data_IF_179127179740
#
_entry.id   IF_179127179740
#
_cell.length_a   1.000
_cell.length_b   1.000
_cell.length_c   1.000
_cell.angle_alpha   90.00
_cell.angle_beta   90.00
_cell.angle_gamma   90.00
#
_symmetry.space_group_name_H-M   'P 1'
#
loop_
_entity.id
_entity.type
_entity.pdbx_description
1 polymer ?
#
# COMPACT_ATOMS: atom_id res chain seq x y z
N UNK A 1 2.16 15.69 0.94
CA UNK A 1 3.56 15.10 -0.06
C UNK A 1 3.58 14.09 -0.42
N UNK A 2 3.86 13.98 -1.76
CA UNK A 2 3.75 12.99 -2.60
C UNK A 2 4.97 11.74 -2.35
N UNK A 3 5.07 10.61 -1.63
CA UNK A 3 6.04 9.72 -1.34
C UNK A 3 5.92 8.95 -2.41
N UNK A 4 7.55 9.71 -3.23
CA UNK A 4 7.71 8.80 -4.10
C UNK A 4 8.59 7.52 -4.04
N UNK A 5 7.87 6.63 -3.96
CA UNK A 5 8.72 4.96 -3.92
C UNK A 5 9.08 4.91 -4.79
N UNK A 6 10.49 4.77 -4.81
CA UNK A 6 11.55 4.21 -5.45
C UNK A 6 11.53 2.96 -5.77
N UNK A 7 10.75 1.71 -5.15
CA UNK A 7 11.18 0.80 -5.60
C UNK A 7 11.24 -0.31 -6.73
N UNK A 8 12.65 -0.81 -6.41
CA UNK A 8 12.75 -1.71 -7.68
C UNK A 8 11.31 -2.83 -8.05
N UNK A 9 10.52 -2.94 -7.51
CA UNK A 9 9.74 -3.86 -7.38
C UNK A 9 8.01 -3.73 -7.42
N UNK A 10 7.80 -2.32 -8.24
CA UNK A 10 6.29 -2.53 -8.48
C UNK A 10 5.50 -2.84 -7.73
N UNK A 11 3.74 -3.02 -8.62
CA UNK A 11 2.68 -3.18 -7.17
C UNK A 11 2.89 -4.03 -6.30
N UNK A 12 3.57 -5.75 -6.47
CA UNK A 12 3.15 -6.71 -5.97
C UNK A 12 4.82 -6.54 -4.87
N UNK A 13 5.40 -6.15 -5.00
CA UNK A 13 6.56 -5.89 -3.94
C UNK A 13 6.13 -4.87 -2.76
N UNK A 14 5.29 -4.05 -3.47
CA UNK A 14 4.90 -3.15 -2.23
C UNK A 14 4.09 -3.55 -1.53
N UNK A 15 3.07 -4.21 -1.81
CA UNK A 15 2.27 -5.06 -1.21
C UNK A 15 2.63 -5.99 0.35
N UNK A 16 3.93 -6.97 -0.94
CA UNK A 16 4.50 -7.72 -0.04
C UNK A 16 5.24 -6.92 1.15
N UNK A 17 6.05 -5.83 0.86
CA UNK A 17 6.89 -4.43 1.99
C UNK A 17 5.45 -4.21 2.97
N UNK A 18 4.63 -3.53 2.51
CA UNK A 18 3.64 -3.33 3.63
C UNK A 18 2.60 -4.59 4.71
N UNK A 19 3.05 -5.54 4.17
CA UNK A 19 2.51 -6.63 4.54
C UNK A 19 3.64 -7.02 5.88
N UNK A 20 4.55 -7.25 5.04
CA UNK A 20 6.19 -7.36 6.25
C UNK A 20 5.46 -6.44 7.59
N UNK A 21 5.70 -5.49 7.38
CA UNK A 21 5.39 -3.93 8.79
C UNK A 21 4.38 -4.60 9.14
N UNK A 22 3.10 -4.72 8.55
CA UNK A 22 1.82 -5.22 9.01
C UNK A 22 1.64 -6.28 10.13
N UNK A 23 2.15 -7.52 9.89
CA UNK A 23 2.72 -8.74 9.99
C UNK A 23 3.61 -8.37 11.39
N UNK A 24 4.49 -7.81 11.69
CA UNK A 24 4.79 -7.26 12.83
C UNK A 24 3.97 -6.52 14.22
N UNK A 25 3.69 -5.29 13.59
CA UNK A 25 2.54 -5.07 14.12
C UNK A 25 1.02 -5.94 14.57
N UNK A 26 0.79 -6.77 14.03
CA UNK A 26 -0.32 -7.98 14.35
C UNK A 26 0.53 -8.34 15.97
N UNK A 27 1.50 -7.85 16.18
CA UNK A 27 2.60 -9.21 17.47
C UNK A 27 2.68 -8.12 18.50
N UNK A 28 2.25 -7.05 18.27
CA UNK A 28 2.31 -5.97 19.75
C UNK A 28 0.91 -6.02 20.32
N UNK A 29 1.07 -5.78 21.63
CA UNK A 29 0.17 -5.52 22.55
C UNK A 29 0.01 -3.76 22.73
N UNK A 30 -1.35 -3.71 22.56
CA UNK A 30 -2.64 -4.18 21.83
C UNK A 30 -1.75 -4.22 20.35
N UNK A 31 -2.54 -5.51 19.73
CA UNK A 31 -2.27 -6.05 18.44
C UNK A 31 -2.62 -5.00 17.09
N UNK A 32 -2.55 -4.61 16.26
CA UNK A 32 -2.84 -4.14 15.13
C UNK A 32 -3.79 -5.44 13.78
N UNK A 33 -4.95 -5.29 14.10
CA UNK A 33 -5.52 -6.29 13.21
C UNK A 33 -5.87 -5.51 12.31
N UNK A 34 -5.67 -6.33 11.03
CA UNK A 34 -5.48 -5.82 9.75
C UNK A 34 -6.82 -5.82 9.09
N UNK A 35 -7.80 -4.68 8.60
CA UNK A 35 -9.21 -5.09 7.76
C UNK A 35 -9.13 -4.95 6.45
N UNK A 36 -8.09 -4.02 5.92
CA UNK A 36 -8.09 -3.97 4.24
C UNK A 36 -6.52 -3.55 4.22
N UNK A 37 -5.44 -3.59 2.80
CA UNK A 37 -4.69 -3.84 2.22
C UNK A 37 -4.53 -3.90 0.93
N UNK A 38 -4.59 -2.66 0.32
CA UNK A 38 -4.96 -3.06 -1.25
C UNK A 38 -4.38 -1.63 -2.08
N UNK A 39 -3.95 -2.31 -3.45
CA UNK A 39 -3.50 -0.81 -4.46
C UNK A 39 -4.42 -0.58 -4.88
N UNK A 40 -5.05 0.47 -5.10
CA UNK A 40 -6.29 0.76 -6.28
C UNK A 40 -6.44 1.61 -6.82
N UNK A 41 -6.89 1.71 -8.21
CA UNK A 41 -6.88 3.09 -8.84
C UNK A 41 -8.04 3.71 -7.77
N UNK A 42 -7.45 5.34 -8.57
CA UNK A 42 -8.06 6.22 -7.69
C UNK A 42 -9.06 7.30 -7.89
N UNK A 43 -9.02 6.63 -9.52
CA UNK A 43 -10.92 7.08 -10.30
C UNK A 43 -11.99 5.95 -9.37
N UNK A 44 -12.27 4.82 -9.32
CA UNK A 44 -12.99 3.90 -8.96
C UNK A 44 -12.82 3.00 -7.91
N UNK A 45 -11.12 2.85 -7.75
CA UNK A 45 -11.26 2.18 -6.75
C UNK A 45 -11.18 0.99 -6.35
N UNK A 46 -10.67 0.44 -7.16
CA UNK A 46 -10.76 -1.08 -7.89
C UNK A 46 -9.50 -1.62 -7.70
N UNK A 47 -9.17 -2.66 -7.22
CA UNK A 47 -8.13 -3.23 -7.12
C UNK A 47 -6.86 -3.23 -8.53
N UNK A 48 -5.64 -3.00 -8.27
CA UNK A 48 -4.77 -2.85 -9.73
C UNK A 48 -3.90 -3.94 -9.74
N UNK A 49 -4.04 -4.83 -10.46
CA UNK A 49 -2.80 -5.99 -11.08
C UNK A 49 -1.71 -5.30 -10.56
N UNK A 50 -0.56 -6.71 -10.72
CA UNK A 50 1.00 -7.16 -10.39
C UNK A 50 1.97 -6.16 -11.65
N UNK A 51 0.90 -5.83 -12.92
CA UNK A 51 1.92 -4.91 -13.89
C UNK A 51 1.42 -3.38 -14.25
N UNK A 52 0.63 -2.97 -13.39
CA UNK A 52 0.05 -1.96 -13.81
C UNK A 52 0.86 -0.88 -13.11
N UNK A 53 1.09 0.50 -14.17
CA UNK A 53 1.59 1.44 -14.49
C UNK A 53 0.70 2.66 -14.29
N UNK A 54 0.87 3.25 -13.54
CA UNK A 54 0.20 4.89 -13.57
C UNK A 54 0.19 5.31 -12.23
N UNK A 55 -0.84 6.14 -11.75
CA UNK A 55 -1.29 6.65 -10.59
C UNK A 55 -1.80 5.56 -9.54
N UNK A 56 -2.02 5.24 -8.88
CA UNK A 56 -2.58 4.24 -7.61
C UNK A 56 -2.52 4.69 -5.84
N UNK A 57 -3.17 4.04 -5.26
CA UNK A 57 -3.08 4.58 -4.23
C UNK A 57 -2.97 3.27 -3.02
N UNK A 58 -1.98 3.20 -1.79
CA UNK A 58 -2.22 2.09 -0.80
C UNK A 58 -2.90 2.24 0.14
N UNK A 59 -3.98 1.73 0.18
CA UNK A 59 -5.49 2.04 1.00
C UNK A 59 -4.91 0.99 1.96
N UNK A 60 -4.89 1.18 3.25
CA UNK A 60 -4.71 0.44 4.37
C UNK A 60 -5.89 0.71 5.60
N UNK A 61 -6.31 -0.20 6.43
CA UNK A 61 -7.29 -0.22 7.22
C UNK A 61 -7.19 -1.28 8.42
N UNK A 62 -7.11 -0.85 9.76
CA UNK A 62 -6.69 -1.52 10.54
C UNK A 62 -7.58 -1.21 11.94
N UNK A 63 -7.45 -2.26 13.10
CA UNK A 63 -7.93 -1.90 14.62
C UNK A 63 -7.27 -2.27 15.63
N UNK A 64 -7.37 -1.50 16.31
CA UNK A 64 -5.75 -1.34 17.53
C UNK A 64 -6.96 -1.31 18.46
N UNK A 65 -7.66 -2.34 19.42
CA UNK A 65 -8.64 -2.52 20.23
C UNK A 65 -9.75 -2.28 19.63
N UNK A 66 -10.24 -1.46 20.30
CA UNK A 66 -11.65 -0.81 19.60
C UNK A 66 -11.63 0.56 18.83
N UNK A 67 -10.65 0.81 18.23
CA UNK A 67 -10.12 2.09 17.48
C UNK A 67 -10.07 1.73 15.99
N UNK A 68 -10.78 1.65 14.78
CA UNK A 68 -10.55 1.67 13.54
C UNK A 68 -9.44 2.73 13.05
N UNK A 69 -8.54 2.33 12.68
CA UNK A 69 -7.43 3.42 11.86
C UNK A 69 -7.61 3.31 10.02
N UNK A 70 -7.01 4.62 9.52
CA UNK A 70 -6.98 4.54 8.02
C UNK A 70 -6.20 5.43 7.58
N UNK A 71 -5.35 4.75 6.43
CA UNK A 71 -4.18 5.81 5.87
C UNK A 71 -4.18 4.97 4.32
N UNK A 72 -4.05 6.35 3.22
CA UNK A 72 -3.87 6.08 2.14
C UNK A 72 -2.72 6.72 1.43
N UNK A 73 -1.95 6.52 0.87
CA UNK A 73 -0.73 6.85 -0.16
C UNK A 73 -1.00 6.65 -1.18
N UNK A 74 -0.90 7.98 -1.73
CA UNK A 74 -0.79 7.98 -3.26
C UNK A 74 0.73 7.40 -3.52
N UNK A 75 0.69 6.84 -4.71
CA UNK A 75 1.90 6.42 -5.29
C UNK A 75 2.06 5.96 -6.70
N UNK A 76 3.35 6.52 -7.51
CA UNK A 76 3.06 6.25 -8.65
C UNK A 76 3.96 4.95 -9.90
N UNK A 77 3.85 4.00 -10.48
CA UNK A 77 4.08 3.16 -10.77
C UNK A 77 4.37 3.29 -12.02
N UNK A 78 6.07 3.66 -12.56
CA UNK A 78 6.30 3.74 -13.97
C UNK A 78 7.29 2.87 -14.50
N UNK A 79 7.06 2.54 -15.93
CA UNK A 79 8.71 1.81 -16.24
C UNK A 79 9.80 2.34 -16.28
N UNK A 80 10.91 1.65 -15.32
CA UNK A 80 12.12 2.17 -15.24
C UNK A 80 13.11 2.14 -17.07
N UNK A 81 13.30 3.35 -17.41
CA UNK A 81 13.61 3.56 -19.05
C UNK A 81 13.63 5.33 -19.17
N UNK A 82 12.44 5.84 -18.67
CA UNK A 82 11.84 7.06 -19.26
C UNK A 82 12.69 8.58 -18.85
N UNK A 83 13.27 8.39 -17.98
CA UNK A 83 14.41 9.21 -17.00
C UNK A 83 15.35 9.77 -17.98
N UNK A 84 15.12 10.32 -19.09
CA UNK A 84 16.15 11.30 -19.37
C UNK A 84 16.77 12.47 -18.73
#
# INVERSE_FOLDING_TARGET
AHAVATTAGGPAAIRAAARLVLDEAARLDPPLRLDYLALVDPSDFTDIGDGFTGEAVLAVAARVGATRLIDNIPLTFGTFGDAS
#
